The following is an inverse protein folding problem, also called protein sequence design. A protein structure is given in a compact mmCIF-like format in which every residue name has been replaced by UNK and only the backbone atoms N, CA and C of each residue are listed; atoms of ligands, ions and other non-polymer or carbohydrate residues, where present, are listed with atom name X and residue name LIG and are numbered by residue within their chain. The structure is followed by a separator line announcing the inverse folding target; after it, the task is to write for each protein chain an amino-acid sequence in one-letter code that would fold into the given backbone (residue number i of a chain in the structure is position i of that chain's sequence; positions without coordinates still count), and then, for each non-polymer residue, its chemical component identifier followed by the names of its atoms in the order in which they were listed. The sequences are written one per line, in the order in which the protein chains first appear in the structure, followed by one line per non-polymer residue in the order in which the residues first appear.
data_IF_894405056461
#
_entry.id   IF_894405056461
#
_cell.length_a   1.000
_cell.length_b   1.000
_cell.length_c   1.000
_cell.angle_alpha   90.00
_cell.angle_beta   90.00
_cell.angle_gamma   90.00
#
_symmetry.space_group_name_H-M   'P 1'
#
loop_
_entity.id
_entity.type
_entity.pdbx_description
1 polymer ?
#
# COMPACT_ATOMS: atom_id res chain seq x y z
N UNK A 1 -6.17 -10.55 -20.39
CA UNK A 1 -7.11 -9.08 -20.61
C UNK A 1 -6.23 -8.14 -20.15
N UNK A 2 -5.73 -7.33 -20.59
CA UNK A 2 -5.46 -6.28 -20.01
C UNK A 2 -6.33 -5.72 -18.92
N UNK A 3 -5.52 -5.20 -17.92
CA UNK A 3 -6.77 -4.80 -16.24
C UNK A 3 -7.40 -3.41 -16.78
N UNK A 4 -9.08 -4.46 -16.49
CA UNK A 4 -9.70 -2.89 -17.18
C UNK A 4 -9.69 -2.18 -15.59
N UNK A 5 -8.65 -1.31 -15.94
CA UNK A 5 -8.78 -0.24 -14.56
C UNK A 5 -8.09 1.27 -15.17
N UNK A 6 -7.93 2.03 -14.69
CA UNK A 6 -7.49 3.00 -15.35
C UNK A 6 -6.36 3.28 -14.61
N UNK A 7 -5.27 3.63 -15.51
CA UNK A 7 -4.06 3.83 -15.67
C UNK A 7 -3.70 5.44 -15.58
N UNK A 8 -2.71 6.26 -14.53
CA UNK A 8 -2.14 7.25 -14.73
C UNK A 8 -0.77 6.97 -14.27
N UNK A 9 0.32 7.26 -15.46
CA UNK A 9 1.66 7.25 -15.51
C UNK A 9 2.37 8.91 -15.61
N UNK A 10 3.27 8.62 -14.47
CA UNK A 10 3.44 10.14 -14.29
C UNK A 10 4.70 10.49 -13.96
N UNK A 11 5.85 11.02 -14.23
CA UNK A 11 7.34 11.22 -13.42
C UNK A 11 6.64 11.47 -12.37
N UNK A 12 6.33 12.48 -11.62
CA UNK A 12 6.03 13.42 -10.71
C UNK A 12 4.46 13.50 -10.17
N UNK A 13 3.99 14.15 -9.33
CA UNK A 13 2.20 14.87 -9.80
C UNK A 13 2.46 15.97 -8.07
N UNK A 14 1.41 16.79 -8.64
CA UNK A 14 1.26 18.04 -7.99
C UNK A 14 -0.22 18.27 -8.39
N UNK A 15 -1.09 17.92 -6.48
CA UNK A 15 -2.07 18.53 -6.06
C UNK A 15 -2.64 19.35 -5.59
N UNK A 16 -2.98 20.33 -6.31
CA UNK A 16 -3.04 21.71 -5.66
C UNK A 16 -4.87 21.67 -5.70
N UNK A 17 -5.45 21.38 -5.96
CA UNK A 17 -7.12 21.41 -5.44
C UNK A 17 -7.61 19.63 -5.13
N UNK A 18 -8.22 19.23 -5.88
CA UNK A 18 -8.66 17.93 -5.21
C UNK A 18 -8.53 16.46 -6.38
N UNK A 19 -7.66 15.59 -5.96
CA UNK A 19 -7.77 14.11 -6.61
C UNK A 19 -8.60 13.08 -6.27
N UNK A 20 -9.36 12.85 -6.90
CA UNK A 20 -10.94 12.24 -6.52
C UNK A 20 -10.97 10.61 -6.73
N UNK A 21 -10.88 9.83 -6.23
CA UNK A 21 -11.45 8.44 -7.24
C UNK A 21 -12.53 7.60 -6.37
N UNK A 22 -13.70 7.69 -6.74
CA UNK A 22 -14.66 6.86 -5.85
C UNK A 22 -15.02 7.75 -4.85
N UNK A 23 -16.00 7.70 -3.92
CA UNK A 23 -16.48 8.42 -2.20
C UNK A 23 -16.80 7.39 -1.53
N UNK A 24 -17.50 7.74 -0.45
CA UNK A 24 -16.93 6.94 0.88
C UNK A 24 -18.53 6.03 0.69
N UNK A 25 -19.10 6.33 -0.15
CA UNK A 25 -20.36 5.59 -0.36
C UNK A 25 -20.60 5.09 -1.61
N UNK A 26 -19.72 5.16 -3.04
CA UNK A 26 -19.47 4.77 -4.03
C UNK A 26 -18.11 4.30 -4.55
N UNK A 27 -18.08 3.17 -3.85
CA UNK A 27 -16.65 2.77 -4.11
C UNK A 27 -16.21 2.52 -5.55
N UNK A 28 -14.80 2.58 -5.84
CA UNK A 28 -14.24 2.51 -6.87
C UNK A 28 -14.10 0.78 -7.01
N UNK A 29 -15.20 0.29 -7.90
CA UNK A 29 -14.75 -1.32 -8.34
C UNK A 29 -14.01 -1.57 -9.53
N UNK A 30 -13.15 -1.19 -10.12
CA UNK A 30 -12.19 -1.44 -10.81
C UNK A 30 -10.69 -0.62 -10.01
N UNK A 31 -9.69 -1.39 -10.81
CA UNK A 31 -8.57 -0.88 -9.95
C UNK A 31 -8.31 0.80 -10.78
N UNK A 32 -7.40 1.53 -9.88
CA UNK A 32 -6.70 2.50 -10.33
C UNK A 32 -5.27 2.25 -10.35
N UNK A 33 -4.48 2.21 -10.94
CA UNK A 33 -3.04 2.45 -10.89
C UNK A 33 -2.32 3.55 -11.15
N UNK A 34 -1.58 3.95 -10.06
CA UNK A 34 -0.68 5.01 -10.48
C UNK A 34 1.15 4.84 -10.38
N UNK A 35 1.45 5.34 -11.60
CA UNK A 35 2.62 4.68 -11.69
C UNK A 35 3.55 6.01 -11.74
N UNK A 36 4.41 6.14 -10.81
CA UNK A 36 5.07 7.14 -10.95
C UNK A 36 6.46 6.85 -11.34
N UNK A 37 6.98 7.17 -12.58
CA UNK A 37 8.51 6.85 -13.54
C UNK A 37 9.34 7.57 -12.80
N UNK A 38 9.66 8.99 -12.03
CA UNK A 38 10.62 9.66 -12.09
C UNK A 38 11.66 9.17 -11.15
N UNK A 39 12.70 9.74 -10.70
CA UNK A 39 13.46 9.71 -9.83
C UNK A 39 13.97 10.12 -8.58
N UNK A 40 14.37 9.13 -7.53
CA UNK A 40 14.21 9.80 -6.15
C UNK A 40 15.61 10.33 -5.86
N UNK A 41 15.92 11.84 -5.98
CA UNK A 41 17.28 12.22 -5.78
C UNK A 41 17.67 12.43 -4.45
N UNK A 42 19.46 12.20 -4.10
CA UNK A 42 19.83 11.55 -2.96
C UNK A 42 19.95 12.29 -2.17
N UNK A 43 19.20 14.09 -2.21
CA UNK A 43 18.98 14.89 -1.23
C UNK A 43 17.34 15.01 -0.86
N UNK A 44 16.24 14.08 -1.37
CA UNK A 44 14.77 14.55 -1.37
C UNK A 44 14.57 14.27 0.51
N UNK A 45 14.75 13.96 1.14
CA UNK A 45 14.88 13.81 2.61
C UNK A 45 15.12 15.61 3.17
N UNK A 46 16.24 16.32 2.50
CA UNK A 46 16.52 17.22 3.09
C UNK A 46 16.14 18.60 2.55
N UNK A 47 16.49 18.34 0.83
CA UNK A 47 15.30 19.41 0.23
C UNK A 47 14.33 18.77 -0.81
N UNK A 48 13.04 18.79 -0.53
CA UNK A 48 12.14 18.82 -1.05
C UNK A 48 11.86 18.96 -2.49
N UNK A 49 12.37 18.35 -3.48
CA UNK A 49 12.90 18.81 -4.75
C UNK A 49 11.58 19.50 -5.74
N UNK A 50 11.38 20.42 -6.53
CA UNK A 50 10.69 20.84 -7.06
C UNK A 50 9.73 20.03 -8.11
N UNK A 51 8.54 19.92 -8.06
CA UNK A 51 7.56 19.08 -9.03
C UNK A 51 7.66 17.62 -10.10
N UNK A 52 8.82 17.51 -9.65
CA UNK A 52 9.09 16.57 -11.08
C UNK A 52 10.32 15.35 -10.52
N UNK A 53 10.07 15.00 -9.45
CA UNK A 53 10.62 14.03 -8.56
C UNK A 53 9.72 12.73 -8.27
N UNK A 54 10.18 11.74 -7.97
CA UNK A 54 9.30 10.40 -7.72
C UNK A 54 8.38 10.23 -6.70
N UNK A 55 7.11 11.04 -6.64
CA UNK A 55 6.38 11.10 -5.40
C UNK A 55 4.89 11.63 -5.96
N UNK A 56 3.80 12.53 -4.84
CA UNK A 56 2.88 12.73 -4.46
C UNK A 56 3.29 14.05 -3.68
N UNK A 57 3.30 15.73 -4.14
CA UNK A 57 2.90 16.32 -3.94
C UNK A 57 1.53 16.96 -3.32
N UNK A 58 0.89 17.67 -2.20
CA UNK A 58 -0.45 18.08 -1.73
C UNK A 58 -0.23 19.28 -1.66
N UNK A 59 -0.41 20.24 -2.55
CA UNK A 59 0.07 21.65 -1.95
C UNK A 59 -1.33 22.30 -1.58
N UNK A 60 -2.05 22.06 -0.79
CA UNK A 60 -3.20 23.35 -0.27
C UNK A 60 -4.57 22.22 -0.82
N UNK A 61 -3.93 21.28 -1.32
CA UNK A 61 -5.00 20.29 -1.75
C UNK A 61 -5.69 18.99 -1.30
N UNK A 62 -6.39 18.04 -1.50
CA UNK A 62 -6.77 16.73 -1.15
C UNK A 62 -6.44 15.20 -1.97
N UNK A 63 -6.13 14.68 -1.72
CA UNK A 63 -6.09 13.20 -2.05
C UNK A 63 -7.00 12.08 -1.76
N UNK A 64 -8.38 11.90 -2.61
CA UNK A 64 -9.28 11.20 -1.54
C UNK A 64 -9.84 9.94 -2.63
N UNK A 65 -8.91 8.65 -2.13
CA UNK A 65 -8.85 7.65 -3.16
C UNK A 65 -9.76 6.21 -2.13
N UNK A 66 -10.68 6.07 -2.73
CA UNK A 66 -12.28 5.03 -2.25
C UNK A 66 -12.61 3.87 -2.93
N UNK A 67 -11.41 3.37 -2.45
CA UNK A 67 -11.49 1.94 -3.51
C UNK A 67 -12.43 0.84 -2.58
N UNK A 68 -12.14 -0.69 -2.85
CA UNK A 68 -12.81 -1.70 -1.34
C UNK A 68 -12.51 -1.53 -0.36
N UNK A 69 -13.17 -1.60 0.71
CA UNK A 69 -12.75 -2.02 2.05
C UNK A 69 -12.28 -3.00 2.55
N UNK A 70 -10.83 -3.01 3.08
CA UNK A 70 -10.43 -4.30 3.66
C UNK A 70 -10.88 -3.84 5.06
N UNK A 71 -11.15 -4.58 5.85
CA UNK A 71 -11.12 -4.85 7.85
C UNK A 71 -10.62 -6.13 8.02
N UNK A 72 -9.73 -5.89 9.18
CA UNK A 72 -8.83 -4.38 9.44
C UNK A 72 -8.19 -4.82 8.54
N UNK A 73 -7.17 -3.54 8.06
CA UNK A 73 -6.29 -2.98 7.39
C UNK A 73 -4.91 -3.22 7.75
N UNK A 74 -4.71 -3.88 8.82
CA UNK A 74 -3.59 -4.27 9.76
C UNK A 74 -3.60 -5.21 10.71
N UNK A 75 -3.44 -6.04 11.08
CA UNK A 75 -3.48 -6.79 12.54
C UNK A 75 -2.16 -7.34 12.99
N UNK A 76 -1.74 -8.11 13.96
CA UNK A 76 -0.73 -8.47 14.67
C UNK A 76 -0.88 -9.79 14.59
N UNK A 77 0.44 -10.91 14.39
CA UNK A 77 0.52 -12.07 14.49
C UNK A 77 0.56 -12.37 16.10
N UNK A 78 -0.46 -13.70 16.13
CA UNK A 78 -0.83 -14.19 17.37
C UNK A 78 0.66 -14.74 17.65
N UNK A 79 1.30 -15.50 16.92
CA UNK A 79 2.87 -16.16 17.35
C UNK A 79 3.68 -15.33 16.65
N UNK A 80 5.30 -15.75 17.01
CA UNK A 80 6.21 -15.50 16.20
C UNK A 80 6.04 -16.45 14.78
N UNK A 81 6.88 -15.80 13.68
CA UNK A 81 6.96 -16.79 12.94
C UNK A 81 8.18 -17.17 12.38
N UNK A 82 8.40 -18.12 12.25
CA UNK A 82 10.24 -18.54 11.82
C UNK A 82 10.15 -18.82 10.66
N UNK A 83 11.60 -18.29 10.65
CA UNK A 83 12.14 -18.43 9.25
C UNK A 83 11.57 -19.09 8.63
N UNK A 84 11.25 -19.18 7.27
CA UNK A 84 10.79 -20.02 5.76
C UNK A 84 9.64 -20.79 6.33
N UNK A 85 8.79 -20.18 7.17
CA UNK A 85 7.50 -20.73 7.17
C UNK A 85 6.11 -19.49 6.20
N UNK A 86 5.36 -20.40 6.01
CA UNK A 86 4.33 -20.30 4.84
C UNK A 86 2.92 -19.46 5.49
N UNK A 87 2.84 -20.22 6.75
CA UNK A 87 1.72 -20.18 7.16
C UNK A 87 1.63 -18.51 8.61
N UNK A 88 0.98 -17.77 8.43
CA UNK A 88 1.02 -16.43 9.50
C UNK A 88 -0.88 -16.48 10.40
N UNK A 89 -0.39 -17.06 11.39
CA UNK A 89 -1.14 -17.21 12.39
C UNK A 89 -1.83 -15.65 12.87
N UNK A 90 -3.06 -15.00 12.95
CA UNK A 90 -3.43 -13.44 13.02
C UNK A 90 -4.19 -13.57 14.51
N UNK A 91 -4.11 -12.03 15.08
CA UNK A 91 -4.73 -12.09 16.31
C UNK A 91 -6.39 -11.71 15.97
N UNK A 92 -6.71 -11.37 14.85
CA UNK A 92 -7.91 -10.36 14.74
C UNK A 92 -8.09 -11.19 13.26
N UNK A 93 -9.94 -11.42 13.49
CA UNK A 93 -10.50 -11.69 11.60
C UNK A 93 -10.14 -10.79 10.70
N UNK A 94 -9.87 -11.21 9.61
CA UNK A 94 -9.37 -10.52 8.27
C UNK A 94 -10.95 -10.22 7.45
N UNK A 95 -11.24 -9.79 6.58
CA UNK A 95 -11.71 -9.97 4.93
C UNK A 95 -10.72 -9.86 3.65
N UNK A 96 -9.41 -10.19 3.73
CA UNK A 96 -8.73 -10.40 2.97
C UNK A 96 -8.46 -10.77 1.62
N UNK A 97 -8.12 -10.92 0.67
CA UNK A 97 -8.38 -11.96 -0.59
C UNK A 97 -6.98 -12.45 -0.95
N UNK A 98 -7.23 -14.21 -1.57
CA UNK A 98 -6.20 -14.40 -1.83
C UNK A 98 -6.09 -13.85 -3.28
N UNK A 99 -4.29 -13.55 -3.31
CA UNK A 99 -3.72 -12.81 -4.63
C UNK A 99 -3.39 -11.43 -4.22
N UNK A 100 -3.57 -10.96 -3.13
CA UNK A 100 -3.43 -9.56 -2.52
C UNK A 100 -2.27 -9.77 -1.86
N UNK A 101 -1.05 -8.46 -1.98
CA UNK A 101 0.37 -8.53 -1.61
C UNK A 101 -0.32 -7.78 0.11
N UNK A 102 0.75 -8.08 1.03
CA UNK A 102 0.60 -8.18 2.76
C UNK A 102 2.54 -7.15 2.71
N UNK A 103 2.09 -6.41 3.64
CA UNK A 103 3.28 -6.14 4.31
C UNK A 103 3.69 -6.78 6.00
N UNK A 104 4.50 -7.92 5.99
CA UNK A 104 4.54 -8.61 7.63
C UNK A 104 5.85 -7.10 7.54
N UNK A 105 5.61 -6.58 8.80
CA UNK A 105 6.72 -5.56 9.66
C UNK A 105 7.52 -6.13 11.01
N UNK A 106 8.61 -5.87 10.98
CA UNK A 106 9.43 -6.12 12.26
C UNK A 106 9.14 -5.36 13.33
N UNK A 107 9.12 -5.86 14.64
CA UNK A 107 9.45 -4.78 15.95
C UNK A 107 10.37 -4.87 16.08
N UNK A 108 11.93 -4.96 15.58
CA UNK A 108 13.03 -4.22 15.42
C UNK A 108 12.89 -2.83 15.31
N UNK A 109 13.55 -1.92 16.43
CA UNK A 109 13.48 -0.63 16.82
C UNK A 109 13.74 0.52 15.72
N UNK A 110 14.99 0.21 15.03
CA UNK A 110 15.60 0.29 13.42
C UNK A 110 15.00 0.10 12.07
N UNK A 111 14.09 0.93 11.55
CA UNK A 111 13.62 0.20 10.35
C UNK A 111 13.99 1.14 9.39
N UNK A 112 15.00 1.04 8.33
CA UNK A 112 15.25 2.32 7.31
C UNK A 112 15.23 1.52 6.33
N UNK A 113 15.47 2.26 4.79
CA UNK A 113 15.69 1.74 3.56
C UNK A 113 16.48 0.61 3.27
N UNK A 114 17.83 0.72 4.31
CA UNK A 114 19.04 0.50 3.91
C UNK A 114 19.10 -0.70 5.14
N UNK A 115 18.23 -0.16 6.01
CA UNK A 115 18.86 -1.55 7.07
C UNK A 115 16.78 -1.72 7.37
N UNK A 116 15.86 -2.46 7.00
CA UNK A 116 14.92 -3.06 7.56
C UNK A 116 14.71 -4.91 7.37
N UNK A 117 13.99 -5.51 7.90
CA UNK A 117 13.37 -6.69 8.01
C UNK A 117 12.09 -7.32 7.53
N UNK A 118 11.80 -6.04 7.08
CA UNK A 118 10.04 -5.98 6.69
C UNK A 118 10.08 -7.05 5.08
N UNK A 119 9.03 -8.01 5.10
CA UNK A 119 8.88 -9.04 3.80
C UNK A 119 7.73 -8.24 3.40
N UNK A 120 7.34 -8.21 2.08
CA UNK A 120 6.00 -8.28 1.44
C UNK A 120 6.00 -9.82 0.44
N UNK A 121 4.74 -9.84 0.84
CA UNK A 121 4.14 -11.51 0.49
C UNK A 121 2.80 -11.34 -0.25
N UNK A 122 2.30 -12.64 -0.47
CA UNK A 122 1.25 -12.40 -1.45
C UNK A 122 0.42 -13.60 -0.76
N UNK A 123 -1.15 -13.37 -0.24
CA UNK A 123 -1.58 -14.47 0.55
C UNK A 123 -2.01 -15.44 -0.45
N UNK A 124 -1.68 -16.75 -0.42
CA UNK A 124 -2.04 -17.80 -1.57
C UNK A 124 -3.13 -18.53 -0.50
N UNK A 125 -3.52 -18.20 0.62
CA UNK A 125 -4.29 -18.91 0.67
C UNK A 125 -5.34 -18.30 1.96
N UNK A 126 -6.43 -18.23 2.64
CA UNK A 126 -7.05 -17.87 3.97
C UNK A 126 -8.12 -19.21 4.30
N UNK A 127 -7.53 -19.70 5.60
CA UNK A 127 -8.22 -20.43 6.66
C UNK A 127 -8.24 -19.83 7.73
N UNK A 128 -10.38 -19.72 7.43
CA UNK A 128 -10.85 -19.18 9.04
C UNK A 128 -11.02 -20.32 9.71
N UNK A 129 -11.20 -20.25 11.03
CA UNK A 129 -11.63 -20.78 12.00
C UNK A 129 -13.22 -20.85 10.97
N UNK A 130 -13.97 -22.23 11.80
CA UNK A 130 -15.37 -22.46 11.66
C UNK A 130 -15.71 -22.03 13.12
N UNK A 131 -17.21 -21.16 12.62
CA UNK A 131 -17.86 -20.57 14.06
C UNK A 131 -18.06 -21.77 15.02
#
# INVERSE_FOLDING_TARGET
PPPSGMEIIASGMVVFGKLTAGSETCRLGNSLTITLTGTRPSNAVLSPPAPSVKGIDVNGGVISLHGKRFYRTWTRLSQTVEAGSDILMLQDSINWEVGQEIVLITTAMKDSRDWHQNEVLQVAEIYQDSP
#
